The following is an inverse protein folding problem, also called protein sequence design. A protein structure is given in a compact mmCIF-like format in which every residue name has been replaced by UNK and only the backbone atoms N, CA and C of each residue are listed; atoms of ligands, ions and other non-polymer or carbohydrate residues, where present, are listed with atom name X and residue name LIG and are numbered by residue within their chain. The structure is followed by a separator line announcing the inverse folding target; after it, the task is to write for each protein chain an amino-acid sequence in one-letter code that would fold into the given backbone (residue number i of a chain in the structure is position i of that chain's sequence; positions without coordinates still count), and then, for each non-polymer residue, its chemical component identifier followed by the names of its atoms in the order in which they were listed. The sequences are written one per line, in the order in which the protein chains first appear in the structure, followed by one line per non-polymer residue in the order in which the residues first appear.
data_IF_939376754898
#
_entry.id   IF_939376754898
#
_cell.length_a   1.000
_cell.length_b   1.000
_cell.length_c   1.000
_cell.angle_alpha   90.00
_cell.angle_beta   90.00
_cell.angle_gamma   90.00
#
_symmetry.space_group_name_H-M   'P 1'
#
loop_
_entity.id
_entity.type
_entity.pdbx_description
1 polymer ?
#
# COMPACT_ATOMS: atom_id res chain seq x y z
N UNK A 1 12.20 17.37 -0.63
CA UNK A 1 11.89 16.83 0.65
C UNK A 1 11.95 15.44 0.32
N UNK A 2 12.93 14.79 0.67
CA UNK A 2 12.64 13.19 1.14
C UNK A 2 12.26 13.27 1.96
N UNK A 3 11.28 12.92 1.94
CA UNK A 3 9.51 12.89 2.42
C UNK A 3 10.09 11.09 2.96
N UNK A 4 10.56 10.41 4.12
CA UNK A 4 10.75 8.91 3.91
C UNK A 4 9.51 8.04 4.05
N UNK A 5 8.63 8.16 3.12
CA UNK A 5 7.15 8.01 3.67
C UNK A 5 7.30 6.48 3.35
N UNK A 6 6.80 5.50 4.37
CA UNK A 6 7.08 3.97 4.15
C UNK A 6 5.49 3.29 3.68
N UNK A 7 5.69 2.91 2.74
CA UNK A 7 4.59 2.20 1.95
C UNK A 7 4.30 0.78 1.84
N UNK A 8 3.12 -0.05 2.55
CA UNK A 8 3.29 -1.12 2.54
C UNK A 8 2.10 -1.31 1.14
N UNK A 9 2.23 -2.11 0.39
CA UNK A 9 1.73 -3.45 -0.82
C UNK A 9 1.21 -4.37 -0.90
N UNK A 10 -0.15 -4.61 -0.94
CA UNK A 10 -0.74 -5.88 -0.54
C UNK A 10 -1.02 -6.23 -2.37
N UNK A 11 -0.88 -7.37 -3.11
CA UNK A 11 -1.16 -7.84 -4.46
C UNK A 11 -1.36 -9.12 -4.51
N UNK A 12 -1.59 -9.84 -5.32
CA UNK A 12 -1.86 -11.28 -6.02
C UNK A 12 -0.55 -11.76 -6.94
N UNK A 13 -0.07 -10.77 -7.37
CA UNK A 13 0.99 -11.25 -8.50
C UNK A 13 2.35 -10.28 -8.15
N UNK A 14 3.27 -11.09 -7.68
CA UNK A 14 4.86 -10.92 -7.84
C UNK A 14 5.49 -10.16 -8.58
N UNK A 15 5.21 -10.48 -10.11
CA UNK A 15 5.75 -9.43 -11.19
C UNK A 15 5.38 -7.68 -11.13
N UNK A 16 3.51 -8.10 -11.10
CA UNK A 16 3.18 -6.68 -10.66
C UNK A 16 3.48 -5.94 -9.15
N UNK A 17 4.07 -6.00 -8.26
CA UNK A 17 4.12 -5.89 -7.00
C UNK A 17 5.91 -5.57 -7.36
N UNK A 18 6.96 -6.40 -8.09
CA UNK A 18 7.98 -5.74 -8.28
C UNK A 18 8.26 -4.02 -9.16
N UNK A 19 7.08 -4.52 -9.94
CA UNK A 19 7.21 -3.11 -10.63
C UNK A 19 6.63 -1.88 -10.16
N UNK A 20 5.59 -2.28 -9.35
CA UNK A 20 5.09 -1.09 -8.32
C UNK A 20 5.98 -0.66 -7.77
N UNK A 21 6.22 -1.56 -6.75
CA UNK A 21 7.78 -1.76 -6.13
C UNK A 21 8.68 -0.31 -6.55
N UNK A 22 9.01 -0.70 -7.45
CA UNK A 22 10.28 0.05 -8.38
C UNK A 22 10.07 1.46 -8.68
N UNK A 23 9.05 1.84 -8.98
CA UNK A 23 7.88 2.88 -9.52
C UNK A 23 8.27 3.63 -8.24
N UNK A 24 7.66 3.10 -7.07
CA UNK A 24 7.87 4.20 -5.53
C UNK A 24 9.06 4.05 -4.94
N UNK A 25 9.98 3.15 -5.31
CA UNK A 25 11.35 3.75 -4.05
C UNK A 25 12.18 4.62 -5.20
N UNK A 26 11.73 4.76 -6.72
CA UNK A 26 12.71 5.61 -7.80
C UNK A 26 11.88 6.71 -7.36
N UNK A 27 10.77 7.06 -6.92
CA UNK A 27 10.50 8.21 -6.38
C UNK A 27 10.47 8.57 -4.94
N UNK A 28 10.92 8.05 -4.10
CA UNK A 28 11.95 8.34 -2.69
C UNK A 28 10.94 8.17 -1.79
N UNK A 29 10.00 6.85 -2.02
CA UNK A 29 8.99 5.82 -0.84
C UNK A 29 10.01 4.86 0.08
N UNK A 30 10.23 4.35 0.77
CA UNK A 30 10.48 2.96 1.36
C UNK A 30 9.14 2.16 1.36
N UNK A 31 9.46 1.21 0.71
CA UNK A 31 8.47 -0.03 0.26
C UNK A 31 8.85 -1.60 0.84
N UNK A 32 7.80 -1.80 1.37
CA UNK A 32 7.57 -3.05 1.84
C UNK A 32 6.62 -4.13 0.45
N UNK A 33 6.31 -4.97 0.34
CA UNK A 33 4.95 -5.66 -0.79
C UNK A 33 4.95 -7.13 0.05
N UNK A 34 3.61 -7.28 -0.05
CA UNK A 34 3.35 -9.22 0.61
C UNK A 34 2.32 -8.94 -0.66
N UNK A 35 2.10 -10.75 -0.80
CA UNK A 35 1.21 -11.46 -1.33
C UNK A 35 -0.24 -11.78 -0.34
N UNK A 36 0.09 -11.80 0.71
CA UNK A 36 -0.75 -12.25 1.80
C UNK A 36 -1.29 -11.49 2.93
N UNK A 37 -2.74 -11.56 2.76
CA UNK A 37 -3.90 -10.29 3.78
C UNK A 37 -3.28 -10.14 5.10
N UNK A 38 -2.69 -10.83 6.12
CA UNK A 38 -2.71 -11.25 7.50
C UNK A 38 -1.35 -10.22 7.25
N UNK A 39 -0.76 -10.61 6.44
CA UNK A 39 1.29 -10.45 6.75
C UNK A 39 1.05 -8.49 6.22
N UNK A 40 -0.07 -7.86 5.30
CA UNK A 40 -0.20 -6.62 5.08
C UNK A 40 -0.57 -6.07 6.85
N UNK A 41 -1.51 -6.48 7.46
CA UNK A 41 -2.22 -5.82 8.32
C UNK A 41 -1.59 -5.94 9.53
N UNK A 42 -0.60 -7.12 9.22
CA UNK A 42 -0.09 -6.87 10.50
C UNK A 42 1.37 -5.80 10.19
N UNK A 43 1.66 -5.59 9.23
CA UNK A 43 2.88 -4.54 9.07
C UNK A 43 2.00 -3.50 9.23
N UNK A 44 1.01 -3.03 9.01
CA UNK A 44 0.37 -1.98 9.15
C UNK A 44 0.38 -1.67 10.80
N UNK A 45 -0.02 -2.72 11.68
CA UNK A 45 0.03 -2.95 12.90
C UNK A 45 1.31 -2.29 13.75
N UNK A 46 2.47 -2.42 13.19
CA UNK A 46 3.08 -2.01 13.56
C UNK A 46 3.71 -0.35 13.25
N UNK A 47 2.72 0.50 12.89
CA UNK A 47 2.38 1.98 13.01
C UNK A 47 3.89 2.22 12.35
N UNK A 48 4.17 1.99 11.21
CA UNK A 48 5.42 2.38 10.89
C UNK A 48 5.33 3.02 9.54
N UNK A 49 3.99 3.15 8.95
CA UNK A 49 3.72 3.02 7.38
C UNK A 49 2.61 4.20 7.52
N UNK A 50 2.83 4.89 6.32
CA UNK A 50 2.05 6.22 6.01
C UNK A 50 0.43 5.59 5.02
N UNK A 51 0.86 4.72 4.34
CA UNK A 51 -0.13 4.08 3.46
C UNK A 51 0.02 2.52 3.43
N UNK A 52 -1.17 2.08 2.95
CA UNK A 52 -1.12 0.72 2.45
C UNK A 52 -1.85 0.82 1.25
N UNK A 53 -1.41 0.09 0.48
CA UNK A 53 -2.34 -0.14 -1.37
C UNK A 53 -2.00 -1.37 -1.72
N UNK A 54 -3.36 -1.36 -2.24
CA UNK A 54 -3.80 -2.49 -2.29
C UNK A 54 -4.44 -2.79 -4.05
N UNK A 55 -3.77 -4.22 -4.48
CA UNK A 55 -3.51 -3.93 -5.91
C UNK A 55 -4.62 -4.34 -6.42
N UNK A 56 -5.64 -4.01 -7.46
CA UNK A 56 -6.87 -4.36 -8.35
C UNK A 56 -7.22 -5.71 -8.40
N UNK A 57 -6.19 -6.39 -8.57
CA UNK A 57 -6.21 -8.02 -8.97
C UNK A 57 -6.65 -8.89 -7.24
N UNK A 58 -6.99 -8.14 -6.47
CA UNK A 58 -7.57 -8.61 -4.93
C UNK A 58 -8.83 -8.36 -4.91
N UNK A 59 -9.48 -9.81 -4.55
CA UNK A 59 -10.91 -10.18 -4.83
C UNK A 59 -11.40 -8.59 -4.35
N UNK A 60 -12.69 -8.16 -4.47
CA UNK A 60 -13.14 -6.69 -3.60
C UNK A 60 -13.79 -7.47 -2.44
N UNK A 61 -13.94 -8.46 -1.91
CA UNK A 61 -14.55 -8.84 -0.52
C UNK A 61 -13.21 -8.93 0.53
N UNK A 62 -12.14 -9.29 -0.52
CA UNK A 62 -10.51 -9.60 0.83
C UNK A 62 -10.22 -7.98 0.45
N UNK A 63 -9.75 -7.19 -0.42
CA UNK A 63 -9.67 -5.36 -0.59
C UNK A 63 -10.42 -4.87 0.60
N UNK A 64 -12.21 -5.36 0.41
CA UNK A 64 -12.58 -4.69 2.21
C UNK A 64 -12.23 -5.23 3.04
N UNK A 65 -12.05 -6.25 3.38
CA UNK A 65 -11.55 -7.24 4.48
C UNK A 65 -10.45 -6.29 4.46
N UNK A 66 -9.41 -6.09 4.05
CA UNK A 66 -7.79 -5.55 4.53
C UNK A 66 -8.06 -4.19 4.70
N UNK A 67 -8.62 -3.52 4.37
CA UNK A 67 -8.60 -2.02 4.45
C UNK A 67 -9.94 -1.93 5.81
N UNK A 68 -10.21 -2.70 6.02
CA UNK A 68 -11.27 -2.51 7.27
C UNK A 68 -10.39 -2.87 8.48
N UNK A 69 -9.60 -3.90 8.75
CA UNK A 69 -8.41 -4.32 9.85
C UNK A 69 -7.34 -3.56 9.77
N UNK A 70 -6.99 -2.81 8.45
CA UNK A 70 -5.79 -1.77 8.85
C UNK A 70 -6.35 -0.58 9.15
N UNK A 71 -7.20 0.21 9.07
CA UNK A 71 -7.93 1.10 9.85
C UNK A 71 -8.28 1.03 11.31
N UNK A 72 -8.37 -0.70 11.37
CA UNK A 72 -9.15 -0.88 12.83
C UNK A 72 -7.48 -0.84 13.55
N UNK A 73 -6.56 -1.25 13.02
CA UNK A 73 -5.12 -0.94 13.53
C UNK A 73 -4.59 -0.40 13.48
N UNK A 74 -4.49 0.95 12.60
CA UNK A 74 -3.91 2.34 12.64
C UNK A 74 -5.06 3.22 11.83
N UNK A 75 -6.16 3.82 12.58
CA UNK A 75 -6.98 5.19 12.36
C UNK A 75 -6.08 6.05 11.26
N UNK A 76 -4.70 6.01 11.41
CA UNK A 76 -3.79 7.33 11.24
C UNK A 76 -3.78 6.59 9.09
N UNK A 77 -3.77 5.63 9.05
CA UNK A 77 -3.47 4.85 7.53
C UNK A 77 -4.25 5.62 6.77
N UNK A 78 -3.36 5.56 5.30
CA UNK A 78 -3.93 5.90 4.18
C UNK A 78 -4.29 4.65 3.54
N UNK A 79 -5.36 4.39 3.11
CA UNK A 79 -5.28 2.86 2.37
C UNK A 79 -5.86 3.12 0.94
N UNK A 80 -4.99 2.86 -0.42
CA UNK A 80 -6.11 2.70 -1.65
C UNK A 80 -5.76 2.08 -2.63
N UNK A 81 -6.51 1.83 -3.19
CA UNK A 81 -6.50 0.62 -4.19
C UNK A 81 -5.84 1.26 -5.54
N UNK A 82 -5.08 0.26 -5.69
CA UNK A 82 -4.19 0.71 -7.22
C UNK A 82 -4.92 0.33 -8.45
N UNK A 83 -5.26 1.18 -9.33
CA UNK A 83 -5.71 0.73 -10.71
C UNK A 83 -4.55 0.52 -11.80
N UNK A 84 -3.98 1.31 -11.42
CA UNK A 84 -2.71 1.22 -12.73
C UNK A 84 -0.99 1.90 -11.59
N UNK A 85 -0.03 1.35 -12.22
CA UNK A 85 1.43 1.91 -11.17
C UNK A 85 1.19 3.72 -12.08
N UNK A 86 1.02 4.62 -12.62
CA UNK A 86 0.83 5.28 -13.28
C UNK A 86 0.43 6.06 -12.47
N UNK A 87 -0.73 6.03 -11.81
CA UNK A 87 -1.83 6.77 -11.32
C UNK A 87 -1.67 6.86 -9.52
N UNK A 88 -0.45 5.46 -9.00
CA UNK A 88 -0.45 5.41 -7.69
C UNK A 88 0.19 6.47 -6.78
N UNK A 89 1.16 7.56 -7.76
CA UNK A 89 2.08 8.54 -7.58
C UNK A 89 1.24 9.54 -7.15
N UNK A 90 0.03 10.30 -8.13
CA UNK A 90 -0.27 11.06 -8.09
C UNK A 90 -1.70 10.54 -6.71
N UNK A 91 -1.96 9.85 -6.79
CA UNK A 91 -3.04 8.78 -5.01
C UNK A 91 -2.18 9.19 -4.05
N UNK A 92 -1.40 9.05 -4.24
CA UNK A 92 -0.49 9.49 -2.97
C UNK A 92 -0.40 10.50 -2.52
N UNK A 93 0.40 11.53 -3.76
CA UNK A 93 0.79 13.21 -3.40
C UNK A 93 -0.42 13.07 -2.84
N UNK A 94 -1.83 13.15 -3.20
CA UNK A 94 -3.13 13.50 -2.97
C UNK A 94 -3.37 13.27 -1.53
N UNK A 95 -3.38 12.03 -1.19
CA UNK A 95 -3.83 11.50 0.14
C UNK A 95 -2.63 11.74 1.39
N UNK A 96 -1.51 11.76 0.84
CA UNK A 96 -0.28 12.35 2.06
C UNK A 96 0.09 13.65 2.34
N UNK A 97 -0.78 14.00 3.18
CA UNK A 97 -0.01 15.48 3.44
C UNK A 97 1.35 16.13 3.28
#
# INVERSE_FOLDING_TARGET
MSSNRRIVILGRDASSLDGLTRILEGAGYIVASTTNDGVAIDMVASSSYDALLIGREVAEADRRYVATESRNRDIGIVVLTVNSPRSVLTQLSQALP
#
